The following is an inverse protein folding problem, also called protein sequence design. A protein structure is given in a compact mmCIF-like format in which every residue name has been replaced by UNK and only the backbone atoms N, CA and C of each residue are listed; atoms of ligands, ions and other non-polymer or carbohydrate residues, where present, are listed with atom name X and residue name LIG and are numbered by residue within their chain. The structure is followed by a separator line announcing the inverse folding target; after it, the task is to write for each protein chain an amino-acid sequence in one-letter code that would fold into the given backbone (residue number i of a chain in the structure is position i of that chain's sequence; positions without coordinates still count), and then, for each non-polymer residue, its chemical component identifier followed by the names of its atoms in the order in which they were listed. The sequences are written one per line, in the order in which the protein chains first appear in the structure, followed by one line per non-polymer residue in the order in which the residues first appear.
data_IF_204089305879
#
_entry.id   IF_204089305879
#
_cell.length_a   1.000
_cell.length_b   1.000
_cell.length_c   1.000
_cell.angle_alpha   90.00
_cell.angle_beta   90.00
_cell.angle_gamma   90.00
#
_symmetry.space_group_name_H-M   'P 1'
#
loop_
_entity.id
_entity.type
_entity.pdbx_description
1 polymer ?
#
# COMPACT_ATOMS: atom_id res chain seq x y z
N UNK A 1 21.15 19.59 25.05
CA UNK A 1 19.70 20.08 24.74
C UNK A 1 20.26 18.92 23.38
N UNK A 2 19.71 17.74 23.64
CA UNK A 2 19.58 16.89 22.90
C UNK A 2 18.77 16.75 21.74
N UNK A 3 19.16 16.93 20.23
CA UNK A 3 18.55 16.95 19.10
C UNK A 3 18.08 15.30 18.65
N UNK A 4 17.11 15.08 19.50
CA UNK A 4 16.47 13.78 19.15
C UNK A 4 15.65 13.94 17.73
N UNK A 5 16.43 13.26 16.85
CA UNK A 5 15.77 13.35 15.34
C UNK A 5 14.82 11.83 15.31
N UNK A 6 13.99 12.35 15.59
CA UNK A 6 12.20 11.66 15.28
C UNK A 6 12.86 10.87 13.81
N UNK A 7 13.34 9.72 13.16
CA UNK A 7 13.46 9.40 12.12
C UNK A 7 11.76 8.52 12.11
N UNK A 8 10.72 9.31 11.51
CA UNK A 8 9.87 8.85 10.94
C UNK A 8 10.07 7.33 10.37
N UNK A 9 9.48 6.46 10.59
CA UNK A 9 9.79 5.20 9.70
C UNK A 9 9.30 5.04 8.35
N UNK A 10 10.53 5.27 7.55
CA UNK A 10 10.55 5.34 5.95
C UNK A 10 10.44 3.64 5.07
N UNK A 11 9.31 3.41 5.34
CA UNK A 11 8.96 2.53 4.63
C UNK A 11 7.42 2.24 4.15
N UNK A 12 7.46 3.65 3.89
CA UNK A 12 5.96 4.37 2.74
C UNK A 12 6.92 3.37 1.09
N UNK A 13 5.91 2.91 0.23
CA UNK A 13 6.00 2.37 -0.83
C UNK A 13 5.13 2.92 -1.77
N UNK A 14 6.12 3.43 -3.28
CA UNK A 14 5.62 4.12 -4.27
C UNK A 14 5.50 3.12 -4.82
N UNK A 15 4.70 2.79 -5.32
CA UNK A 15 3.93 2.10 -6.88
C UNK A 15 3.46 2.18 -7.78
N UNK A 16 3.47 1.90 -9.22
CA UNK A 16 3.16 2.10 -10.16
C UNK A 16 3.24 1.01 -11.15
N UNK A 17 2.12 1.62 -12.44
CA UNK A 17 1.71 0.16 -13.26
C UNK A 17 1.59 1.09 -14.79
N UNK A 18 1.97 0.56 -15.78
CA UNK A 18 1.31 1.01 -16.93
C UNK A 18 0.70 -0.21 -17.71
N UNK A 19 -0.30 -0.21 -18.52
CA UNK A 19 -1.15 -1.33 -18.77
C UNK A 19 -1.38 -0.37 -20.22
N UNK A 20 -1.74 -2.02 -21.20
CA UNK A 20 -2.22 -1.33 -22.86
C UNK A 20 -3.90 -1.77 -22.12
N UNK A 21 -4.10 -1.25 -23.39
CA UNK A 21 -6.32 -1.18 -23.58
C UNK A 21 -6.45 -2.50 -23.59
N UNK A 22 -5.78 -3.54 -23.28
CA UNK A 22 -6.27 -4.87 -22.83
C UNK A 22 -6.19 -4.81 -21.78
N UNK A 23 -5.80 -4.61 -20.68
CA UNK A 23 -5.66 -3.96 -19.32
C UNK A 23 -4.00 -5.10 -18.79
N UNK A 24 -3.47 -5.16 -20.01
CA UNK A 24 -2.42 -5.89 -19.43
C UNK A 24 -0.83 -5.26 -19.19
N UNK A 25 -0.54 -5.51 -17.97
CA UNK A 25 0.52 -4.65 -16.84
C UNK A 25 2.00 -4.67 -18.34
N UNK A 26 2.37 -3.76 -18.86
CA UNK A 26 3.64 -3.39 -19.64
C UNK A 26 4.62 -3.22 -19.03
N UNK A 27 4.43 -2.16 -17.62
CA UNK A 27 5.77 -1.55 -16.65
C UNK A 27 5.23 -1.60 -15.46
N UNK A 28 5.80 -1.55 -14.74
CA UNK A 28 5.56 -2.07 -12.80
C UNK A 28 6.51 -1.74 -12.06
N UNK A 29 6.20 -0.40 -11.26
CA UNK A 29 7.28 -0.28 -9.93
C UNK A 29 6.79 -0.44 -8.51
N UNK A 30 7.35 -1.17 -7.79
CA UNK A 30 7.47 -1.16 -6.34
C UNK A 30 8.34 -1.28 -5.72
N UNK A 31 8.69 0.43 -4.93
CA UNK A 31 10.04 0.77 -4.59
C UNK A 31 9.51 1.32 -3.16
N UNK A 32 10.75 1.83 -1.95
CA UNK A 32 10.37 2.74 -0.75
C UNK A 32 10.56 4.12 -1.81
N UNK A 33 10.06 5.07 -1.41
CA UNK A 33 10.21 6.48 -1.36
C UNK A 33 11.26 7.39 -0.41
N UNK A 34 11.44 6.65 0.01
CA UNK A 34 12.83 7.41 0.93
C UNK A 34 11.80 8.40 1.80
N UNK A 35 10.36 8.96 2.01
CA UNK A 35 9.72 9.92 2.05
C UNK A 35 9.35 11.06 1.52
N UNK A 36 10.23 10.99 0.22
CA UNK A 36 9.39 11.86 -0.77
C UNK A 36 9.26 11.21 -2.20
N UNK A 37 7.63 11.17 -2.11
CA UNK A 37 6.67 10.52 -2.89
C UNK A 37 6.75 10.83 -4.11
N UNK A 38 6.82 12.58 -4.52
CA UNK A 38 6.96 12.89 -6.04
C UNK A 38 8.05 13.05 -6.32
N UNK A 39 9.23 12.94 -5.82
CA UNK A 39 10.44 12.71 -6.40
C UNK A 39 10.41 11.44 -7.08
N UNK A 40 9.98 10.51 -5.99
CA UNK A 40 9.82 8.96 -6.67
C UNK A 40 8.97 8.70 -7.81
N UNK A 41 7.71 9.54 -7.77
CA UNK A 41 7.33 9.23 -8.98
C UNK A 41 7.47 10.36 -9.74
N UNK A 42 8.00 11.27 -9.80
CA UNK A 42 9.29 11.45 -10.99
C UNK A 42 9.81 10.61 -12.16
N UNK A 43 11.00 10.03 -11.15
CA UNK A 43 11.54 9.20 -11.37
C UNK A 43 10.88 8.40 -12.23
N UNK A 44 10.16 7.28 -11.15
CA UNK A 44 9.31 6.45 -12.42
C UNK A 44 8.26 7.00 -13.54
N UNK A 45 7.87 8.20 -13.87
CA UNK A 45 7.33 8.68 -15.11
C UNK A 45 8.39 9.09 -16.34
N UNK A 46 9.75 9.41 -15.51
CA UNK A 46 10.43 9.09 -16.71
C UNK A 46 11.21 8.22 -16.96
N UNK A 47 11.38 7.05 -16.23
CA UNK A 47 11.96 6.00 -16.93
C UNK A 47 10.88 4.97 -17.47
N UNK A 48 9.36 5.32 -17.18
CA UNK A 48 8.56 5.09 -18.43
C UNK A 48 8.19 5.65 -19.43
N UNK A 49 8.71 6.57 -19.92
CA UNK A 49 8.84 7.48 -21.55
C UNK A 49 10.30 7.08 -21.75
N UNK A 50 11.18 6.63 -20.61
CA UNK A 50 12.50 6.22 -21.58
C UNK A 50 12.42 4.90 -22.33
N UNK A 51 11.56 3.98 -21.89
CA UNK A 51 11.16 2.57 -22.21
C UNK A 51 9.96 2.63 -23.23
N UNK A 52 8.96 3.49 -23.55
CA UNK A 52 8.19 3.90 -24.51
C UNK A 52 8.57 3.54 -25.46
N UNK A 53 7.92 2.75 -26.50
CA UNK A 53 8.42 3.07 -28.56
C UNK A 53 8.24 4.64 -28.32
N UNK A 54 8.99 4.99 -29.89
CA UNK A 54 8.75 6.34 -30.35
C UNK A 54 6.94 6.50 -30.56
N UNK A 55 6.82 5.88 -30.96
CA UNK A 55 4.72 6.03 -31.58
C UNK A 55 3.68 5.69 -30.15
N UNK A 56 4.60 5.55 -29.09
CA UNK A 56 3.75 5.03 -28.11
C UNK A 56 3.11 6.50 -27.04
N UNK A 57 2.14 6.48 -26.89
CA UNK A 57 1.85 7.45 -25.92
C UNK A 57 0.40 7.22 -24.53
N UNK A 58 1.41 8.08 -23.46
CA UNK A 58 0.33 8.19 -22.64
C UNK A 58 -1.45 8.47 -22.78
N UNK A 59 -1.81 7.76 -22.99
CA UNK A 59 -3.60 8.07 -22.78
C UNK A 59 -4.48 8.75 -22.20
N UNK A 60 -4.06 8.18 -20.75
CA UNK A 60 -4.63 8.76 -19.61
C UNK A 60 -4.02 8.13 -18.43
N UNK A 61 -4.03 9.01 -17.24
CA UNK A 61 -2.92 8.69 -15.89
C UNK A 61 -4.26 9.09 -14.79
N UNK A 62 -4.10 8.28 -13.60
CA UNK A 62 -4.47 8.14 -12.37
C UNK A 62 -3.28 8.17 -11.10
N UNK A 63 -3.62 8.87 -9.80
CA UNK A 63 -2.95 8.64 -8.96
C UNK A 63 -4.10 8.08 -7.82
N UNK A 64 -3.70 7.76 -6.84
CA UNK A 64 -4.54 7.47 -6.12
C UNK A 64 -3.48 7.09 -4.02
N UNK A 65 -4.04 7.26 -2.86
CA UNK A 65 -3.70 7.21 -1.86
C UNK A 65 -2.94 8.39 -1.44
N UNK A 66 -2.43 8.73 0.11
CA UNK A 66 -1.79 9.74 0.28
C UNK A 66 -1.29 11.09 -0.62
N UNK A 67 -0.92 10.90 -1.55
CA UNK A 67 0.14 11.25 -2.50
C UNK A 67 -0.81 11.96 -3.61
N UNK A 68 -1.97 11.33 -3.57
CA UNK A 68 -2.98 11.74 -4.71
C UNK A 68 -2.95 13.29 -5.46
N UNK A 69 -3.66 13.91 -4.06
CA UNK A 69 -3.49 15.33 -4.66
C UNK A 69 -2.17 15.99 -4.98
N UNK A 70 -1.27 16.06 -4.72
CA UNK A 70 0.17 16.34 -4.47
C UNK A 70 0.72 16.26 -5.72
N UNK A 71 0.56 14.97 -6.01
CA UNK A 71 1.28 14.32 -7.35
C UNK A 71 0.29 15.34 -8.61
N UNK A 72 -1.04 14.67 -8.61
CA UNK A 72 -2.04 15.32 -9.42
C UNK A 72 -1.65 16.62 -9.81
N UNK A 73 -1.78 17.89 -8.96
CA UNK A 73 -1.35 19.05 -8.66
C UNK A 73 0.03 19.22 -9.26
N UNK A 74 1.13 18.53 -8.97
CA UNK A 74 2.51 18.29 -9.47
C UNK A 74 2.84 18.17 -11.18
N UNK A 75 2.22 16.76 -11.36
CA UNK A 75 2.12 16.50 -12.70
C UNK A 75 1.38 16.74 -13.38
N UNK A 76 0.03 17.15 -13.37
CA UNK A 76 -0.97 17.00 -14.06
C UNK A 76 -1.45 15.83 -14.18
N UNK A 77 -1.85 14.88 -13.71
CA UNK A 77 -2.77 13.62 -13.90
C UNK A 77 -3.85 13.50 -13.80
N UNK A 78 -4.42 13.12 -14.27
CA UNK A 78 -5.88 13.30 -15.25
C UNK A 78 -6.98 13.18 -14.31
N UNK A 79 -6.61 11.56 -13.34
CA UNK A 79 -7.47 11.45 -12.62
C UNK A 79 -7.09 11.25 -10.78
N UNK A 80 -7.78 11.55 -9.66
CA UNK A 80 -7.73 11.11 -8.43
C UNK A 80 -8.47 9.90 -8.39
N UNK A 81 -8.27 8.64 -7.82
CA UNK A 81 -9.23 7.69 -7.80
C UNK A 81 -8.62 7.55 -5.62
N UNK A 82 -10.00 7.01 -5.36
CA UNK A 82 -10.00 6.54 -3.84
C UNK A 82 -9.22 5.02 -4.05
N UNK A 83 -8.76 5.17 -2.74
CA UNK A 83 -7.80 3.56 -3.03
C UNK A 83 -8.16 2.64 -2.82
N UNK A 84 -9.20 2.42 -1.66
CA UNK A 84 -10.20 1.33 -1.81
C UNK A 84 -10.77 0.72 -3.45
N UNK A 85 -11.51 1.78 -4.07
CA UNK A 85 -11.77 1.74 -5.26
C UNK A 85 -10.98 1.32 -5.88
N UNK A 86 -10.03 1.75 -5.96
CA UNK A 86 -8.77 1.09 -7.03
C UNK A 86 -8.42 -0.56 -6.77
N UNK A 87 -8.05 -0.56 -5.94
CA UNK A 87 -7.88 -2.12 -5.11
C UNK A 87 -9.05 -3.01 -5.46
N UNK A 88 -10.74 -2.24 -5.47
CA UNK A 88 -11.84 -3.06 -5.27
C UNK A 88 -11.92 -3.03 -7.16
N UNK A 89 -11.43 -2.03 -7.98
CA UNK A 89 -11.15 -2.47 -9.53
C UNK A 89 -10.49 -3.94 -9.98
N UNK A 90 -8.85 -3.72 -9.36
CA UNK A 90 -8.41 -4.62 -9.37
C UNK A 90 -8.88 -5.43 -9.03
N UNK A 91 -9.06 -6.07 -7.94
CA UNK A 91 -9.96 -7.56 -7.48
C UNK A 91 -10.60 -8.04 -8.53
N UNK A 92 -11.80 -7.63 -8.98
CA UNK A 92 -12.51 -7.62 -9.75
C UNK A 92 -12.29 -7.68 -11.26
N UNK A 93 -11.36 -7.27 -11.52
CA UNK A 93 -10.96 -7.49 -12.94
C UNK A 93 -10.06 -9.07 -12.69
N UNK A 94 -9.53 -9.50 -11.61
CA UNK A 94 -8.68 -10.71 -11.10
C UNK A 94 -9.70 -11.99 -11.01
N UNK A 95 -10.43 -11.97 -10.24
CA UNK A 95 -11.30 -12.58 -9.88
C UNK A 95 -12.76 -12.05 -9.89
N UNK A 96 -13.20 -12.10 -11.44
CA UNK A 96 -14.62 -11.84 -11.53
C UNK A 96 -15.89 -12.38 -10.55
N UNK A 97 -16.77 -11.15 -9.59
CA UNK A 97 -18.05 -11.57 -8.77
C UNK A 97 -17.09 -12.22 -7.41
N UNK A 98 -15.63 -11.18 -7.19
CA UNK A 98 -14.69 -11.66 -5.95
C UNK A 98 -15.97 -10.93 -4.48
N UNK A 99 -16.16 -11.65 -3.69
CA UNK A 99 -16.77 -11.38 -2.30
C UNK A 99 -16.11 -10.69 -1.33
N UNK A 100 -14.97 -11.09 -1.30
CA UNK A 100 -14.10 -10.73 0.11
C UNK A 100 -12.51 -10.38 -0.82
N UNK A 101 -12.60 -9.16 -0.13
CA UNK A 101 -10.92 -8.84 -0.49
C UNK A 101 -10.60 -8.22 0.68
N UNK A 102 -8.96 -8.93 1.08
CA UNK A 102 -8.13 -8.61 2.09
C UNK A 102 -6.76 -8.17 1.79
N UNK A 103 -6.52 -6.51 2.21
CA UNK A 103 -5.30 -6.16 1.63
C UNK A 103 -4.92 -5.92 2.98
N UNK A 104 -3.07 -6.32 2.59
CA UNK A 104 -2.50 -6.25 3.81
C UNK A 104 -1.19 -5.82 3.90
N UNK A 105 -1.26 -4.51 4.10
CA UNK A 105 0.09 -3.43 3.67
C UNK A 105 1.46 -3.78 4.54
N UNK A 106 2.51 -2.55 4.43
CA UNK A 106 2.89 -2.87 5.34
C UNK A 106 3.09 -1.78 6.49
N UNK A 107 1.75 -1.29 6.57
CA UNK A 107 1.43 -0.48 8.05
C UNK A 107 -0.10 0.01 7.76
N UNK A 108 -0.52 -0.53 7.39
CA UNK A 108 -2.19 -0.23 7.11
C UNK A 108 -2.92 -1.92 6.66
N UNK A 109 -4.23 -2.29 6.85
CA UNK A 109 -5.18 -3.14 6.43
C UNK A 109 -6.16 -2.74 5.67
N UNK A 110 -6.93 -3.35 5.03
CA UNK A 110 -8.24 -2.81 4.31
C UNK A 110 -8.87 -4.31 3.82
N UNK A 111 -10.05 -3.95 4.59
CA UNK A 111 -11.28 -5.30 4.30
C UNK A 111 -12.33 -4.68 3.78
N UNK A 112 -12.40 -5.43 2.73
CA UNK A 112 -13.94 -4.89 1.80
C UNK A 112 -14.85 -6.17 1.53
N UNK A 113 -16.08 -5.75 1.96
CA UNK A 113 -16.98 -7.07 1.72
C UNK A 113 -17.84 -6.70 0.14
N UNK A 114 -17.97 -7.59 -0.75
CA UNK A 114 -18.60 -7.36 -1.94
C UNK A 114 -19.70 -8.24 -2.08
N UNK A 115 -20.87 -7.06 -2.14
CA UNK A 115 -22.05 -8.70 -2.71
C UNK A 115 -22.74 -7.78 -3.98
N UNK A 116 -22.92 -8.36 -4.94
CA UNK A 116 -24.25 -8.12 -6.24
C UNK A 116 -23.07 -7.26 -6.95
N UNK A 117 -21.44 -7.81 -7.14
CA UNK A 117 -21.00 -6.54 -7.64
C UNK A 117 -20.85 -4.49 -7.34
N UNK A 118 -21.36 -4.73 -5.60
CA UNK A 118 -21.28 -3.85 -4.91
C UNK A 118 -20.19 -3.83 -3.61
N UNK A 119 -19.56 -2.80 -3.01
CA UNK A 119 -18.76 -2.83 -2.05
C UNK A 119 -19.74 -2.68 -0.65
N UNK A 120 -20.37 -3.63 -0.12
CA UNK A 120 -21.20 -3.62 0.97
C UNK A 120 -20.43 -3.00 2.11
N UNK A 121 -19.19 -2.82 2.78
CA UNK A 121 -18.89 -2.52 3.75
C UNK A 121 -16.95 -2.52 3.39
N UNK A 122 -16.87 -1.64 4.10
CA UNK A 122 -15.44 -0.77 4.16
C UNK A 122 -14.50 -1.24 5.51
N UNK A 123 -13.49 -1.80 5.74
CA UNK A 123 -13.09 -1.76 7.11
C UNK A 123 -11.57 -1.12 6.89
N UNK A 124 -11.09 -0.14 7.27
CA UNK A 124 -10.00 0.39 7.55
C UNK A 124 -8.84 0.27 9.03
N UNK A 125 -8.22 0.15 9.01
CA UNK A 125 -7.27 -0.02 9.84
C UNK A 125 -5.75 0.94 9.46
N UNK A 126 -5.16 1.81 9.99
CA UNK A 126 -4.11 2.16 10.06
C UNK A 126 -3.52 2.59 11.13
N UNK A 127 -3.96 1.98 11.82
CA UNK A 127 -3.57 2.28 13.75
C UNK A 127 -2.62 1.16 14.24
N UNK A 128 -2.66 -0.47 13.19
CA UNK A 128 -1.95 -1.32 14.32
C UNK A 128 -1.12 -1.80 13.73
N UNK A 129 0.71 -1.16 13.89
CA UNK A 129 1.43 -2.43 12.79
C UNK A 129 1.88 -3.76 13.42
N UNK A 130 0.91 -4.27 14.23
CA UNK A 130 0.64 -5.69 15.00
C UNK A 130 0.64 -6.67 13.97
N UNK A 131 -0.51 -6.42 12.77
CA UNK A 131 -0.96 -6.93 11.87
C UNK A 131 -0.81 -6.65 10.38
N UNK A 132 0.30 -6.07 10.42
CA UNK A 132 1.06 -5.85 9.08
C UNK A 132 2.42 -6.01 9.06
N UNK A 133 2.64 -6.41 7.26
CA UNK A 133 4.18 -6.95 7.03
C UNK A 133 5.32 -6.50 7.65
N UNK A 134 5.36 -5.04 7.81
CA UNK A 134 6.46 -4.16 8.77
C UNK A 134 7.07 -4.92 10.25
N UNK A 135 5.69 -5.73 10.54
CA UNK A 135 6.29 -6.73 11.91
C UNK A 135 7.06 -7.47 11.14
N UNK A 136 6.67 -8.49 10.44
CA UNK A 136 7.41 -9.54 10.15
C UNK A 136 8.53 -9.34 9.71
N UNK A 137 8.95 -8.30 8.95
CA UNK A 137 10.20 -7.63 7.89
C UNK A 137 10.80 -7.47 9.65
N UNK A 138 10.68 -6.36 10.16
CA UNK A 138 11.49 -6.14 11.57
C UNK A 138 12.23 -7.57 12.17
N UNK A 139 11.25 -8.13 12.08
CA UNK A 139 11.85 -9.70 12.97
C UNK A 139 12.75 -10.35 12.16
N UNK A 140 12.75 -10.79 10.85
CA UNK A 140 13.58 -10.78 10.12
C UNK A 140 14.64 -10.57 10.02
N UNK A 141 14.99 -9.11 10.11
CA UNK A 141 15.73 -7.85 9.98
C UNK A 141 16.41 -7.83 11.38
N UNK A 142 16.43 -8.31 12.63
CA UNK A 142 16.59 -8.53 13.95
C UNK A 142 17.45 -9.91 14.22
N UNK A 143 17.13 -11.04 13.22
CA UNK A 143 18.04 -12.40 12.51
C UNK A 143 18.69 -12.11 11.79
N UNK A 144 18.92 -11.14 11.21
CA UNK A 144 20.09 -10.55 9.93
C UNK A 144 19.52 -11.39 8.74
N UNK A 145 17.99 -11.72 8.48
CA UNK A 145 17.50 -12.49 7.24
C UNK A 145 17.03 -11.50 6.56
N UNK A 146 16.98 -11.95 5.26
CA UNK A 146 16.24 -10.98 4.25
C UNK A 146 14.78 -11.47 4.48
N UNK A 147 13.29 -10.79 4.37
CA UNK A 147 11.77 -10.96 4.56
C UNK A 147 11.78 -12.12 3.89
N UNK A 148 11.97 -12.66 3.06
CA UNK A 148 11.91 -13.69 1.33
C UNK A 148 12.30 -15.04 2.27
N UNK A 149 13.47 -14.89 2.56
CA UNK A 149 14.01 -16.09 3.30
C UNK A 149 13.25 -16.83 4.80
N UNK A 150 13.22 -15.42 5.22
CA UNK A 150 12.69 -15.94 6.41
C UNK A 150 11.18 -15.80 6.16
N UNK A 151 10.34 -15.70 5.28
CA UNK A 151 9.21 -16.29 5.01
C UNK A 151 8.98 -17.68 4.62
N UNK A 152 10.33 -18.44 3.84
CA UNK A 152 10.72 -19.53 3.10
C UNK A 152 10.30 -20.55 3.63
N UNK A 153 11.70 -20.04 4.84
CA UNK A 153 11.95 -20.95 6.20
C UNK A 153 10.06 -21.21 6.62
N UNK A 154 9.93 -20.69 6.97
CA UNK A 154 8.03 -20.20 8.06
C UNK A 154 7.78 -21.59 7.36
N UNK A 155 7.76 -21.89 5.88
CA UNK A 155 7.06 -22.83 5.12
C UNK A 155 7.43 -24.16 5.84
N UNK A 156 8.42 -24.73 6.31
CA UNK A 156 9.24 -25.99 7.20
C UNK A 156 9.10 -26.45 8.34
N UNK A 157 7.91 -24.88 8.70
CA UNK A 157 7.71 -25.53 10.33
C UNK A 157 7.52 -26.51 10.21
N UNK A 158 7.37 -26.94 11.76
CA UNK A 158 6.84 -28.49 12.17
C UNK A 158 5.73 -28.27 13.26
N UNK A 159 6.38 -27.06 13.85
CA UNK A 159 5.39 -26.45 15.24
C UNK A 159 5.65 -25.61 15.58
N UNK A 160 4.69 -24.52 14.84
CA UNK A 160 4.71 -23.44 14.70
C UNK A 160 4.28 -22.52 16.29
N UNK A 161 5.44 -21.66 16.66
CA UNK A 161 4.99 -21.22 17.85
C UNK A 161 3.51 -20.53 17.79
N UNK A 162 3.24 -20.45 19.19
CA UNK A 162 1.72 -20.03 19.02
C UNK A 162 1.88 -18.76 20.12
N UNK A 163 1.99 -17.56 19.02
CA UNK A 163 2.26 -16.35 19.58
C UNK A 163 1.25 -15.18 19.99
N UNK A 164 0.07 -16.02 19.56
CA UNK A 164 -1.62 -15.49 19.85
C UNK A 164 -1.73 -14.22 18.77
N UNK A 165 -3.01 -13.62 19.19
CA UNK A 165 -2.96 -12.38 18.03
C UNK A 165 -2.50 -10.65 19.22
N UNK A 166 -1.63 -10.25 19.78
CA UNK A 166 -1.63 -9.90 21.15
C UNK A 166 -0.61 -8.48 19.89
N UNK A 167 -0.39 -7.43 21.07
CA UNK A 167 0.29 -6.45 20.50
C UNK A 167 1.77 -6.68 19.84
N UNK A 168 2.36 -5.97 19.25
CA UNK A 168 4.07 -5.96 18.60
C UNK A 168 4.76 -6.35 20.07
N UNK A 169 4.70 -5.07 20.97
CA UNK A 169 5.23 -4.99 22.18
C UNK A 169 5.14 -6.54 23.44
N UNK A 170 3.87 -7.09 23.22
CA UNK A 170 4.09 -8.50 23.67
C UNK A 170 4.92 -9.64 23.34
N UNK A 171 4.38 -9.44 22.02
CA UNK A 171 5.05 -10.74 20.74
C UNK A 171 6.56 -10.50 20.81
N UNK A 172 7.33 -9.44 21.00
CA UNK A 172 8.72 -9.37 20.69
C UNK A 172 9.65 -10.61 22.11
N UNK A 173 8.39 -9.94 23.76
CA UNK A 173 8.94 -11.43 24.69
C UNK A 173 8.85 -12.63 24.28
N UNK A 174 7.25 -13.03 23.79
CA UNK A 174 7.15 -14.18 23.38
C UNK A 174 8.06 -14.92 22.72
N UNK A 175 8.70 -13.84 21.60
CA UNK A 175 9.69 -14.84 20.48
C UNK A 175 10.98 -15.01 21.40
N UNK A 176 11.22 -14.35 22.03
CA UNK A 176 12.30 -14.17 23.21
C UNK A 176 12.25 -15.84 24.29
N UNK A 177 11.00 -15.43 24.98
CA UNK A 177 10.92 -17.14 25.29
C UNK A 177 11.17 -18.24 24.42
N UNK A 178 10.58 -18.54 23.16
CA UNK A 178 10.32 -19.51 22.40
C UNK A 178 11.51 -19.77 22.30
N UNK A 179 12.64 -18.51 21.67
CA UNK A 179 14.36 -19.13 21.50
C UNK A 179 14.50 -19.70 22.48
N UNK A 180 14.55 -18.75 23.68
CA UNK A 180 14.75 -19.96 25.20
C UNK A 180 14.50 -21.18 25.66
N UNK A 181 13.00 -21.56 25.03
CA UNK A 181 12.55 -22.73 25.12
C UNK A 181 13.16 -24.16 23.87
N UNK A 182 14.06 -23.53 22.53
CA UNK A 182 14.68 -23.82 21.55
C UNK A 182 13.86 -23.85 20.60
N UNK A 183 12.60 -23.18 20.63
CA UNK A 183 11.78 -23.04 19.34
C UNK A 183 13.08 -23.12 17.97
N UNK A 184 12.20 -23.09 16.78
CA UNK A 184 13.17 -23.32 15.35
C UNK A 184 13.27 -21.63 14.64
N UNK A 185 13.99 -21.03 14.12
CA UNK A 185 13.66 -19.82 13.35
C UNK A 185 12.36 -20.35 12.56
N UNK A 186 12.19 -21.46 11.96
CA UNK A 186 11.08 -21.90 10.78
C UNK A 186 9.76 -21.79 11.95
N UNK A 187 9.83 -22.14 13.31
CA UNK A 187 8.63 -22.28 13.64
C UNK A 187 8.32 -21.17 14.21
N UNK A 188 9.14 -20.06 14.74
CA UNK A 188 8.97 -18.28 14.89
C UNK A 188 8.18 -18.00 13.70
N UNK A 189 8.99 -18.09 12.80
CA UNK A 189 8.60 -17.15 11.26
C UNK A 189 6.95 -18.13 10.65
N UNK A 190 6.79 -19.14 11.17
CA UNK A 190 5.25 -19.64 10.95
C UNK A 190 4.24 -18.85 12.06
N UNK A 191 4.86 -18.78 13.26
CA UNK A 191 3.91 -18.32 14.48
C UNK A 191 3.41 -16.79 14.03
N UNK A 192 4.66 -16.22 13.74
CA UNK A 192 4.58 -14.57 13.54
C UNK A 192 3.50 -14.48 12.23
N UNK A 193 3.79 -15.59 11.33
CA UNK A 193 2.41 -15.28 9.95
C UNK A 193 1.24 -15.86 10.99
N UNK A 194 0.62 -16.46 11.62
CA UNK A 194 0.02 -17.07 12.03
C UNK A 194 -1.06 -15.71 12.81
N UNK A 195 -0.06 -15.11 13.46
CA UNK A 195 -0.54 -14.55 14.63
C UNK A 195 -0.82 -13.09 13.82
N UNK A 196 -0.19 -12.54 12.75
CA UNK A 196 -0.55 -11.71 11.93
C UNK A 196 -2.06 -12.20 10.82
N UNK A 197 -2.18 -12.95 10.55
CA UNK A 197 -3.66 -13.31 10.27
C UNK A 197 -5.01 -13.20 11.17
N UNK A 198 -4.17 -14.22 12.44
CA UNK A 198 -5.22 -14.28 13.47
C UNK A 198 -5.45 -12.72 13.84
N UNK A 199 -4.79 -12.04 14.08
CA UNK A 199 -5.38 -10.48 14.45
C UNK A 199 -5.52 -10.06 13.57
N UNK A 200 -5.70 -10.19 11.88
CA UNK A 200 -6.10 -9.36 11.00
C UNK A 200 -7.86 -10.12 11.20
N UNK A 201 -8.24 -10.94 11.04
CA UNK A 201 -9.26 -11.96 10.84
C UNK A 201 -10.21 -11.88 12.41
N UNK A 202 -9.97 -11.98 13.44
CA UNK A 202 -10.46 -12.18 14.49
C UNK A 202 -10.75 -11.03 15.26
N UNK A 203 -9.30 -10.24 15.13
CA UNK A 203 -9.19 -8.81 16.12
C UNK A 203 -9.81 -7.71 15.29
N UNK A 204 -9.22 -7.48 14.07
CA UNK A 204 -9.77 -6.34 13.45
C UNK A 204 -10.73 -6.32 12.45
N UNK A 205 -11.39 -7.67 11.60
CA UNK A 205 -12.32 -7.98 10.89
C UNK A 205 -13.19 -8.29 11.56
N UNK A 206 -13.07 -9.14 12.83
CA UNK A 206 -13.52 -9.73 13.95
C UNK A 206 -14.39 -10.99 12.79
N UNK A 207 -13.81 -11.38 12.12
CA UNK A 207 -14.75 -12.79 11.71
C UNK A 207 -14.78 -13.86 12.21
N UNK A 208 -16.05 -14.34 12.70
CA UNK A 208 -16.17 -15.84 13.26
C UNK A 208 -16.28 -16.89 13.10
N UNK A 209 -16.84 -16.56 11.25
CA UNK A 209 -16.72 -18.03 11.31
C UNK A 209 -16.14 -17.76 9.61
N UNK A 210 -15.12 -18.44 8.71
CA UNK A 210 -14.92 -18.26 7.91
C UNK A 210 -15.49 -18.13 6.60
N UNK A 211 -16.84 -18.68 6.64
CA UNK A 211 -18.14 -18.70 5.99
C UNK A 211 -18.81 -17.33 5.71
N UNK A 212 -18.48 -16.27 6.67
CA UNK A 212 -19.00 -14.78 6.28
C UNK A 212 -18.18 -14.55 5.32
N UNK A 213 -17.09 -14.84 5.09
CA UNK A 213 -16.16 -14.03 3.38
C UNK A 213 -16.69 -14.44 2.06
N UNK A 214 -17.15 -15.04 2.00
CA UNK A 214 -18.28 -15.82 0.93
C UNK A 214 -17.40 -16.67 0.24
N UNK A 215 -17.37 -17.46 -1.13
CA UNK A 215 -16.63 -18.31 -1.94
C UNK A 215 -15.57 -18.00 -2.71
N UNK A 216 -15.88 -16.42 -3.16
CA UNK A 216 -14.56 -15.85 -3.89
C UNK A 216 -14.16 -14.69 -3.16
N UNK A 217 -12.55 -15.31 -2.72
CA UNK A 217 -11.77 -14.49 -2.04
C UNK A 217 -10.74 -14.38 -2.58
N UNK A 218 -10.18 -13.13 -2.44
CA UNK A 218 -8.87 -12.16 -2.56
C UNK A 218 -7.69 -11.83 -1.85
N UNK A 219 -6.84 -12.10 -1.72
CA UNK A 219 -6.04 -11.73 -0.89
C UNK A 219 -4.49 -11.18 -1.43
N UNK A 220 -4.00 -9.36 -1.09
CA UNK A 220 -3.37 -8.64 -1.29
C UNK A 220 -2.74 -7.87 -0.16
N UNK A 221 -2.00 -7.01 -1.19
CA UNK A 221 -1.02 -6.33 -0.11
C UNK A 221 0.49 -6.86 0.04
N UNK A 222 1.56 -6.24 0.02
CA UNK A 222 2.80 -6.83 0.39
C UNK A 222 3.28 -7.24 1.29
N UNK A 223 2.18 -7.74 2.19
CA UNK A 223 2.30 -8.83 3.44
C UNK A 223 2.07 -10.44 2.74
N UNK A 224 1.23 -10.51 1.86
CA UNK A 224 0.60 -11.63 1.12
C UNK A 224 1.47 -11.83 0.26
N UNK A 225 2.66 -10.53 -0.18
CA UNK A 225 4.18 -12.08 -1.21
C UNK A 225 4.78 -12.81 -0.20
N UNK A 226 4.52 -12.61 0.85
CA UNK A 226 4.81 -13.83 2.47
C UNK A 226 4.38 -14.90 1.76
N UNK A 227 5.00 -16.08 1.78
CA UNK A 227 4.34 -16.96 1.18
C UNK A 227 3.81 -17.72 2.51
N UNK A 228 4.92 -17.46 3.60
CA UNK A 228 4.26 -17.93 5.29
C UNK A 228 2.68 -17.86 5.41
N UNK A 229 2.80 -16.22 5.35
CA UNK A 229 1.20 -15.55 5.83
C UNK A 229 0.57 -15.67 5.11
N UNK A 230 0.29 -16.51 3.46
CA UNK A 230 -0.90 -16.82 2.45
C UNK A 230 -0.99 -18.22 3.22
N UNK A 231 -0.21 -19.11 2.87
CA UNK A 231 -0.39 -20.48 3.92
C UNK A 231 -1.19 -20.51 5.57
N UNK A 232 -0.75 -19.65 6.34
CA UNK A 232 -0.88 -19.44 7.47
C UNK A 232 -2.55 -18.94 7.13
N UNK A 233 -3.21 -17.61 6.24
CA UNK A 233 -4.35 -17.50 6.31
C UNK A 233 -5.46 -18.65 5.98
N UNK A 234 -4.58 -19.69 4.48
CA UNK A 234 -5.38 -20.64 4.19
C UNK A 234 -6.12 -21.55 5.06
N UNK A 235 -4.89 -21.77 5.96
CA UNK A 235 -4.92 -22.92 7.31
C UNK A 235 -5.84 -22.55 8.09
N UNK A 236 -5.81 -21.15 8.23
CA UNK A 236 -6.90 -20.84 9.34
C UNK A 236 -8.03 -20.36 8.79
N UNK A 237 -8.51 -20.45 7.55
CA UNK A 237 -9.99 -20.22 6.67
C UNK A 237 -10.53 -21.39 6.53
N UNK A 238 -9.27 -22.73 6.25
CA UNK A 238 -9.78 -23.62 5.81
C UNK A 238 -10.39 -23.89 4.50
N UNK A 239 -9.68 -23.11 3.56
CA UNK A 239 -9.59 -23.01 2.26
C UNK A 239 -8.58 -21.85 1.28
N UNK A 240 -9.06 -22.38 0.24
CA UNK A 240 -7.80 -21.62 -0.68
C UNK A 240 -8.33 -20.37 -1.40
N UNK A 241 -7.38 -19.19 -1.62
CA UNK A 241 -7.81 -17.75 -2.03
C UNK A 241 -7.16 -17.70 -2.60
N UNK A 242 -7.68 -16.32 -3.85
CA UNK A 242 -6.71 -16.02 -4.78
C UNK A 242 -5.64 -14.81 -4.69
N UNK A 243 -4.13 -15.27 -4.59
CA UNK A 243 -3.48 -14.14 -4.23
C UNK A 243 -3.24 -14.09 -5.90
N UNK A 244 -3.14 -12.69 -6.01
CA UNK A 244 -2.53 -11.88 -7.71
C UNK A 244 -0.86 -12.28 -7.61
N UNK A 245 -0.07 -12.50 -8.82
CA UNK A 245 1.34 -12.55 -8.43
C UNK A 245 1.66 -11.10 -8.30
N UNK A 246 1.34 -10.11 -8.83
CA UNK A 246 1.30 -8.58 -8.57
C UNK A 246 0.33 -8.42 -6.80
N UNK A 247 0.68 -9.09 -6.09
CA UNK A 247 -0.52 -8.67 -4.83
C UNK A 247 0.02 -7.11 -4.14
N UNK A 248 1.00 -6.83 -4.32
CA UNK A 248 1.78 -5.85 -3.70
C UNK A 248 1.34 -4.30 -4.26
N UNK A 249 0.75 -4.22 -5.80
CA UNK A 249 0.26 -3.59 -6.79
C UNK A 249 -0.83 -3.10 -7.44
N UNK A 250 -1.82 -4.26 -6.39
CA UNK A 250 -2.85 -3.92 -6.96
C UNK A 250 -4.30 -2.64 -6.54
N UNK A 251 -3.34 -1.73 -5.79
CA UNK A 251 -3.99 -0.04 -5.95
C UNK A 251 -3.35 0.71 -7.33
N UNK A 252 -2.10 0.56 -7.60
CA UNK A 252 -1.65 0.54 -9.01
C UNK A 252 -2.23 0.41 -9.95
N UNK A 253 -2.64 -0.80 -9.99
CA UNK A 253 -3.34 -1.81 -11.43
C UNK A 253 -4.49 -1.12 -11.59
N UNK A 254 -5.44 -1.31 -10.23
CA UNK A 254 -6.81 -0.77 -10.34
C UNK A 254 -7.00 0.73 -10.25
N UNK A 255 -6.05 1.69 -10.39
CA UNK A 255 -5.90 3.14 -10.93
C UNK A 255 -5.78 2.94 -12.19
N UNK A 256 -4.78 2.27 -12.96
CA UNK A 256 -4.47 2.07 -14.36
C UNK A 256 -5.89 1.54 -14.58
N UNK A 257 -6.73 0.82 -14.55
CA UNK A 257 -7.75 0.48 -14.93
C UNK A 257 -8.81 1.43 -15.23
N UNK A 258 -9.11 2.17 -13.88
CA UNK A 258 -9.57 3.52 -14.14
C UNK A 258 -9.34 4.42 -14.83
N UNK A 259 -8.06 4.53 -15.59
CA UNK A 259 -7.25 5.36 -16.22
C UNK A 259 -8.31 4.96 -17.70
N UNK A 260 -8.22 3.87 -17.82
CA UNK A 260 -8.21 3.18 -19.20
C UNK A 260 -9.89 3.40 -19.55
N UNK A 261 -11.15 3.01 -18.38
CA UNK A 261 -12.45 3.13 -18.40
C UNK A 261 -12.64 4.82 -18.81
N UNK A 262 -11.76 5.18 -18.36
CA UNK A 262 -11.99 6.87 -18.86
C UNK A 262 -11.20 7.65 -20.04
N UNK A 263 -10.69 7.09 -20.21
CA UNK A 263 -10.41 7.34 -21.74
C UNK A 263 -11.59 7.95 -22.33
N UNK A 264 -10.77 8.63 -23.05
CA UNK A 264 -12.44 9.66 -23.64
C UNK A 264 -11.62 10.34 -24.79
N UNK A 265 -10.27 9.69 -25.53
CA UNK A 265 -9.76 9.62 -26.67
C UNK A 265 -8.72 11.24 -26.58
N UNK A 266 -8.71 12.40 -25.50
CA UNK A 266 -8.52 13.74 -25.81
C UNK A 266 -6.94 13.15 -25.32
N UNK A 267 -6.13 12.53 -25.04
CA UNK A 267 -4.83 12.56 -24.70
C UNK A 267 -4.72 12.77 -23.14
N UNK A 268 -3.80 12.50 -22.68
CA UNK A 268 -3.27 12.81 -21.17
C UNK A 268 -2.64 14.19 -20.86
N UNK A 269 -3.41 14.48 -19.57
CA UNK A 269 -2.28 16.01 -19.33
C UNK A 269 -1.67 15.97 -18.09
N UNK A 270 -1.31 14.54 -18.39
CA UNK A 270 0.30 13.98 -17.38
C UNK A 270 1.53 15.07 -17.90
N UNK A 271 2.41 15.80 -17.27
CA UNK A 271 3.56 16.23 -17.67
C UNK A 271 4.37 15.38 -18.74
N UNK A 272 4.95 16.00 -19.98
CA UNK A 272 5.94 15.25 -20.41
C UNK A 272 7.15 15.25 -19.92
N UNK A 273 7.87 14.11 -20.63
CA UNK A 273 9.36 14.07 -20.21
C UNK A 273 10.56 15.40 -20.12
N UNK A 274 10.03 16.10 -21.34
CA UNK A 274 10.94 17.68 -20.80
C UNK A 274 10.67 18.48 -19.48
N UNK A 275 9.68 18.18 -19.01
CA UNK A 275 8.79 18.81 -18.04
C UNK A 275 9.51 18.59 -17.13
N UNK A 276 9.29 17.04 -16.59
CA UNK A 276 9.90 16.83 -15.88
C UNK A 276 11.25 16.74 -15.38
N UNK A 277 12.13 16.66 -16.58
CA UNK A 277 13.63 16.89 -16.84
C UNK A 277 13.94 17.79 -15.91
N UNK A 278 13.49 18.80 -16.36
CA UNK A 278 13.17 20.54 -15.68
C UNK A 278 12.57 20.78 -14.39
N UNK A 279 12.13 19.58 -13.72
CA UNK A 279 10.83 19.67 -12.77
C UNK A 279 11.92 20.16 -11.02
N UNK A 280 10.86 21.59 -11.13
CA UNK A 280 11.75 22.06 -9.58
C UNK A 280 10.63 22.55 -8.88
N UNK A 281 11.01 22.56 -7.55
CA UNK A 281 10.07 22.22 -6.38
C UNK A 281 10.81 23.35 -4.90
N UNK A 282 9.92 24.42 -4.90
CA UNK A 282 10.39 24.83 -3.66
C UNK A 282 9.73 24.89 -2.57
N UNK A 283 10.08 24.47 -1.79
CA UNK A 283 9.24 24.23 -0.33
C UNK A 283 9.72 24.97 0.87
N UNK A 284 8.08 25.96 1.25
CA UNK A 284 8.48 27.00 2.86
C UNK A 284 7.57 26.20 3.25
N UNK A 285 7.74 26.72 4.94
CA UNK A 285 6.69 26.64 5.80
C UNK A 285 6.25 28.09 6.34
N UNK A 286 5.02 27.98 6.65
CA UNK A 286 4.49 29.53 7.40
C UNK A 286 3.38 28.92 8.28
N UNK A 287 2.59 29.82 8.73
CA UNK A 287 1.97 29.68 10.18
C UNK A 287 0.86 30.01 9.49
N UNK A 288 -0.25 29.44 9.36
CA UNK A 288 -2.23 29.76 8.85
C UNK A 288 -2.34 31.01 9.65
N UNK A 289 -2.85 30.96 11.19
CA UNK A 289 -2.98 32.33 11.47
C UNK A 289 -4.40 32.40 11.64
N UNK A 290 -5.51 31.69 10.70
CA UNK A 290 -6.91 31.46 10.72
C UNK A 290 -7.50 31.38 11.55
N UNK A 291 -7.06 30.57 12.31
CA UNK A 291 -7.95 29.66 14.02
C UNK A 291 -7.32 29.83 14.32
N UNK A 292 -7.30 28.80 16.00
CA UNK A 292 -6.61 28.88 17.11
C UNK A 292 -6.25 27.75 16.90
N UNK A 293 -6.34 26.59 15.76
CA UNK A 293 -5.07 25.87 15.32
C UNK A 293 -3.70 26.06 15.10
N UNK A 294 -3.63 27.35 14.12
CA UNK A 294 -3.06 27.92 13.77
C UNK A 294 -1.40 27.01 12.96
N UNK A 295 -1.81 26.10 11.96
CA UNK A 295 -1.34 24.95 11.40
C UNK A 295 -0.10 25.57 11.05
N UNK A 296 0.85 24.56 11.23
CA UNK A 296 2.04 24.64 10.12
C UNK A 296 2.10 23.91 9.12
N UNK A 297 1.80 25.15 7.89
CA UNK A 297 1.38 24.63 7.02
C UNK A 297 2.63 24.41 5.86
N UNK A 298 2.66 23.40 5.01
CA UNK A 298 4.17 23.31 3.86
C UNK A 298 3.11 23.67 2.49
N UNK A 299 4.25 24.86 2.16
CA UNK A 299 4.00 25.73 0.72
C UNK A 299 4.71 25.12 0.04
N UNK A 300 4.26 24.07 -0.99
CA UNK A 300 4.78 23.75 -2.34
C UNK A 300 4.62 24.62 -3.83
N UNK A 301 5.84 25.42 -4.15
CA UNK A 301 5.28 25.83 -5.39
C UNK A 301 6.54 24.96 -6.49
N UNK A 302 5.50 25.29 -7.36
CA UNK A 302 6.07 24.44 -8.70
C UNK A 302 6.78 25.34 -10.01
N UNK A 303 7.67 24.86 -10.86
CA UNK A 303 8.27 25.77 -11.81
C UNK A 303 7.57 27.02 -12.73
N UNK A 304 6.05 25.93 -12.48
CA UNK A 304 4.66 26.94 -13.82
C UNK A 304 4.26 27.64 -12.89
N UNK A 305 4.51 28.17 -11.15
CA UNK A 305 4.30 29.18 -10.19
C UNK A 305 3.11 28.77 -9.86
N UNK A 306 2.86 27.07 -10.03
CA UNK A 306 1.29 27.25 -9.39
C UNK A 306 1.82 26.37 -8.06
N UNK A 307 0.66 26.67 -6.83
CA UNK A 307 1.09 26.53 -5.56
C UNK A 307 -0.05 24.74 -5.20
N UNK A 308 0.60 24.44 -4.02
CA UNK A 308 0.02 23.19 -3.38
C UNK A 308 0.79 23.22 -1.99
N UNK A 309 -0.59 23.50 -1.04
CA UNK A 309 -0.09 23.83 0.63
C UNK A 309 -1.03 22.26 0.84
N UNK A 310 -0.04 21.63 1.90
CA UNK A 310 -0.10 20.75 2.97
C UNK A 310 -0.04 21.15 4.57
N UNK A 311 -0.34 19.79 5.24
CA UNK A 311 -0.75 20.33 6.79
C UNK A 311 -1.58 21.24 6.99
N UNK A 312 -2.48 21.37 6.24
CA UNK A 312 -3.96 22.71 6.50
C UNK A 312 -4.70 21.38 7.41
N UNK A 313 -5.48 21.49 8.47
CA UNK A 313 -6.60 20.72 9.00
C UNK A 313 -7.83 21.35 8.47
N UNK A 314 -7.74 22.66 7.39
CA UNK A 314 -9.23 22.53 7.02
C UNK A 314 -8.89 23.73 5.70
N UNK A 315 -10.31 23.85 4.99
CA UNK A 315 -10.04 24.14 3.58
C UNK A 315 -9.61 25.62 3.79
N UNK A 316 -9.67 26.32 5.05
CA UNK A 316 -9.64 28.21 5.03
C UNK A 316 -7.58 27.51 5.07
N UNK A 317 -6.81 26.73 5.59
CA UNK A 317 -5.63 26.56 5.45
C UNK A 317 -5.19 26.24 4.06
N UNK A 318 -5.55 25.37 2.84
CA UNK A 318 -5.02 25.42 1.76
C UNK A 318 -5.18 26.39 1.17
N UNK A 319 -5.80 27.63 1.46
CA UNK A 319 -5.31 28.91 0.45
C UNK A 319 -6.85 29.27 -0.29
N UNK A 320 -8.16 27.92 0.12
CA UNK A 320 -9.16 28.30 -0.93
C UNK A 320 -10.23 28.53 0.17
N UNK A 321 -10.18 30.26 0.06
CA UNK A 321 -10.74 31.11 1.11
C UNK A 321 -10.70 32.38 0.85
#
# INVERSE_FOLDING_TARGET
YTNTNIKTPTNIKTKATLINKDGDILYSHYGNNMGDPLKSVIEIVKDVYSKMPEKAYIAKSTATGYGEHLIKAALGVDFGEIETMAHYKAAEKILPGVEFILDIGGQDMKCMRVKDGEIESILLNEACSSGCGSFIQNFANALGMQPEEFAQIGLSAKSPVDLGSRCTVFMNSRVKQAQKEGASVADISAGLSYSVVKNALFKVIKIRDPKQMGEKIIVQGGTFLNNSVLRAFELTCGREVVRPDKAGLMGAYGSALVALSRDDGKGSTLAPLEKLENFTIQKTTARCGRCSNNCLLTISKFADGTRYITNNRCERGAGLG
#
